data_IF_573192393541
#
_entry.id   IF_573192393541
#
_cell.length_a   1.000
_cell.length_b   1.000
_cell.length_c   1.000
_cell.angle_alpha   90.00
_cell.angle_beta   90.00
_cell.angle_gamma   90.00
#
_symmetry.space_group_name_H-M   'P 1'
#
loop_
_entity.id
_entity.type
_entity.pdbx_description
1 polymer ?
#
# COMPACT_ATOMS: atom_id res chain seq x y z
N UNK A 1 -4.36 -15.40 28.31
CA UNK A 1 -3.41 -16.07 27.41
C UNK A 1 -2.58 -15.28 26.48
N UNK A 2 -3.06 -14.34 25.67
CA UNK A 2 -2.55 -13.78 24.81
C UNK A 2 -1.30 -12.99 25.03
N UNK A 3 -1.37 -12.04 26.26
CA UNK A 3 0.09 -11.55 26.92
C UNK A 3 1.21 -12.68 27.16
N UNK A 4 0.72 -13.40 27.39
CA UNK A 4 1.62 -14.95 27.90
C UNK A 4 2.50 -15.50 26.68
N UNK A 5 1.40 -15.18 25.25
CA UNK A 5 1.80 -16.02 24.24
C UNK A 5 3.32 -15.26 23.67
N UNK A 6 2.87 -13.48 23.49
CA UNK A 6 3.55 -12.70 23.17
C UNK A 6 4.72 -12.48 23.92
N UNK A 7 4.74 -12.36 25.20
CA UNK A 7 5.77 -12.74 26.01
C UNK A 7 6.63 -13.61 25.86
N UNK A 8 6.38 -15.15 25.54
CA UNK A 8 7.15 -15.83 25.07
C UNK A 8 7.12 -15.87 24.15
N UNK A 9 6.79 -14.97 22.96
CA UNK A 9 7.58 -15.05 21.18
C UNK A 9 8.60 -13.93 20.94
N UNK A 10 8.17 -12.74 21.79
CA UNK A 10 8.52 -11.19 21.56
C UNK A 10 9.58 -10.99 23.30
N UNK A 11 9.25 -11.78 23.96
CA UNK A 11 9.99 -11.48 25.59
C UNK A 11 9.82 -10.08 26.09
N UNK A 12 9.65 -10.47 27.27
CA UNK A 12 8.80 -9.81 28.43
C UNK A 12 9.16 -8.20 27.92
N UNK A 13 10.33 -7.56 27.69
CA UNK A 13 10.48 -5.85 27.36
C UNK A 13 10.36 -5.49 26.22
N UNK A 14 9.36 -6.22 25.30
CA UNK A 14 9.08 -5.41 24.09
C UNK A 14 8.02 -4.58 24.41
N UNK A 15 8.48 -3.53 24.18
CA UNK A 15 7.61 -2.34 23.90
C UNK A 15 7.11 -1.56 23.05
N UNK A 16 8.18 -1.30 21.61
CA UNK A 16 8.39 -1.14 20.45
C UNK A 16 8.42 -1.89 19.44
N UNK A 17 7.93 -1.96 18.36
CA UNK A 17 8.27 -2.04 16.89
C UNK A 17 7.95 -1.05 15.75
N UNK A 18 9.38 -0.89 14.82
CA UNK A 18 9.08 0.12 14.11
C UNK A 18 9.67 -0.66 13.00
N UNK A 19 8.34 -0.10 11.75
CA UNK A 19 8.29 -1.14 10.93
C UNK A 19 8.06 0.04 9.58
N UNK A 20 8.59 -0.64 9.25
CA UNK A 20 8.46 0.59 7.49
C UNK A 20 8.52 -0.35 6.44
N UNK A 21 8.39 0.38 4.47
CA UNK A 21 8.53 -0.64 3.34
C UNK A 21 7.48 -0.99 2.60
N UNK A 22 6.31 -1.23 3.97
CA UNK A 22 4.90 -2.03 3.33
C UNK A 22 3.91 -1.05 4.75
N UNK A 23 2.70 -0.74 4.10
CA UNK A 23 1.88 -0.42 5.05
C UNK A 23 0.97 -1.89 5.49
N UNK A 24 1.02 -1.47 7.52
CA UNK A 24 0.70 -2.64 7.99
C UNK A 24 -1.39 -2.01 8.00
N UNK A 25 -1.66 -3.15 7.87
CA UNK A 25 -3.19 -2.88 8.02
C UNK A 25 -3.54 -2.40 9.96
N UNK A 26 -4.89 -1.97 9.63
CA UNK A 26 -5.13 -1.21 10.88
C UNK A 26 -5.82 -2.71 12.00
N UNK A 27 -5.88 -3.22 11.84
CA UNK A 27 -6.47 -4.38 12.25
C UNK A 27 -5.14 -5.44 13.66
N UNK A 28 -4.12 -5.26 12.76
CA UNK A 28 -2.41 -5.93 12.97
C UNK A 28 -2.15 -4.57 13.96
N UNK A 29 -2.08 -3.29 13.72
CA UNK A 29 -1.94 -2.16 14.13
C UNK A 29 -2.42 -2.38 15.60
N UNK A 30 -4.28 -2.38 15.75
CA UNK A 30 -4.88 -2.49 17.36
C UNK A 30 -4.42 -3.87 18.13
N UNK A 31 -4.21 -4.66 17.52
CA UNK A 31 -3.58 -6.14 18.03
C UNK A 31 -2.94 -5.91 18.51
N UNK A 32 -1.81 -5.08 18.02
CA UNK A 32 -0.11 -5.34 19.04
C UNK A 32 -0.67 -4.12 19.98
N UNK A 33 -1.26 -2.94 20.07
CA UNK A 33 -1.52 -1.68 20.61
C UNK A 33 -2.41 -2.02 21.91
N UNK A 34 -3.59 -3.06 21.95
CA UNK A 34 -4.13 -3.51 22.59
C UNK A 34 -3.61 -4.64 23.58
N UNK A 35 -2.13 -5.30 23.58
CA UNK A 35 -1.63 -5.94 23.93
C UNK A 35 -0.48 -4.79 24.39
N UNK A 36 -0.25 -3.88 24.55
CA UNK A 36 0.77 -2.86 24.63
C UNK A 36 1.81 -3.10 24.56
N UNK A 37 2.07 -3.33 22.97
CA UNK A 37 2.90 -3.18 22.11
C UNK A 37 2.91 -1.69 21.40
N UNK A 38 3.58 -1.13 21.26
CA UNK A 38 3.70 0.42 20.48
C UNK A 38 4.10 -0.12 18.63
N UNK A 39 3.33 -0.02 17.80
CA UNK A 39 3.64 0.25 16.15
C UNK A 39 4.04 1.72 15.92
N UNK A 40 5.07 1.94 16.04
CA UNK A 40 5.76 3.20 15.10
C UNK A 40 5.96 2.64 13.44
N UNK A 41 5.05 3.72 13.08
CA UNK A 41 5.12 3.09 11.23
C UNK A 41 6.32 4.32 10.71
N UNK A 42 6.96 4.02 9.62
CA UNK A 42 8.03 5.14 9.17
C UNK A 42 7.66 4.42 7.49
N UNK A 43 7.67 6.25 6.98
CA UNK A 43 7.55 5.75 5.24
C UNK A 43 8.55 6.60 4.99
N UNK A 44 9.22 6.00 3.25
CA UNK A 44 10.27 6.63 2.40
C UNK A 44 10.48 5.68 1.53
N UNK A 45 11.82 5.79 1.37
CA UNK A 45 12.26 4.79 0.42
C UNK A 45 13.70 5.06 0.25
N UNK A 46 14.13 3.94 -0.71
CA UNK A 46 15.99 4.63 -1.04
C UNK A 46 16.49 5.71 -1.21
N UNK A 47 15.68 6.15 -2.67
CA UNK A 47 16.03 7.62 -2.86
C UNK A 47 15.60 8.82 -2.03
N UNK A 48 15.40 8.69 -0.82
CA UNK A 48 14.88 9.29 0.74
C UNK A 48 15.54 8.92 1.52
N UNK A 49 16.47 8.14 1.65
CA UNK A 49 17.61 7.71 2.44
C UNK A 49 17.80 7.26 3.99
N UNK A 50 16.76 7.00 4.54
CA UNK A 50 15.19 5.95 3.69
C UNK A 50 13.92 6.51 4.09
N UNK A 51 13.90 7.81 4.73
CA UNK A 51 12.84 7.71 6.00
C UNK A 51 12.53 9.50 5.34
N UNK A 52 10.78 9.55 5.16
CA UNK A 52 10.94 11.03 4.89
C UNK A 52 9.62 11.19 6.20
N UNK A 53 9.20 9.82 6.93
CA UNK A 53 7.91 10.32 8.35
C UNK A 53 8.14 9.20 9.13
N UNK A 54 8.20 9.67 10.41
CA UNK A 54 7.88 8.57 11.37
C UNK A 54 6.76 8.92 12.54
N UNK A 55 6.62 8.07 12.83
CA UNK A 55 5.54 7.62 14.39
C UNK A 55 6.34 7.40 15.56
N UNK A 56 6.30 8.42 16.42
CA UNK A 56 6.70 8.65 17.48
C UNK A 56 6.62 7.96 18.61
N UNK A 57 7.02 7.43 19.70
CA UNK A 57 6.52 6.59 20.58
C UNK A 57 6.12 7.53 21.60
N UNK A 58 6.58 8.53 21.68
CA UNK A 58 5.45 9.94 22.78
C UNK A 58 4.75 10.61 21.62
N UNK A 59 3.84 11.71 22.28
CA UNK A 59 3.05 12.31 21.65
C UNK A 59 3.44 13.48 21.49
N UNK A 60 3.37 14.21 20.48
CA UNK A 60 1.98 13.96 19.66
C UNK A 60 2.51 12.91 18.90
N UNK A 61 1.10 11.92 18.53
CA UNK A 61 1.22 10.36 17.24
C UNK A 61 -0.24 10.33 16.75
N UNK A 62 -0.09 9.95 15.59
CA UNK A 62 -1.51 9.47 14.88
C UNK A 62 -1.07 7.87 14.09
N UNK A 63 -1.24 7.11 15.18
CA UNK A 63 -1.53 5.23 14.14
C UNK A 63 -1.82 5.39 13.24
N UNK A 64 -2.87 6.29 12.52
CA UNK A 64 -3.39 6.24 11.07
C UNK A 64 -2.81 6.62 10.05
N UNK A 65 -1.53 8.03 10.53
CA UNK A 65 -0.84 7.98 9.38
C UNK A 65 0.85 7.23 9.66
N UNK A 66 1.66 7.79 8.52
CA UNK A 66 3.02 7.09 8.56
C UNK A 66 3.78 7.75 9.18
N UNK A 67 3.31 9.15 10.37
CA UNK A 67 4.23 9.69 11.25
C UNK A 67 4.45 11.04 11.08
N UNK A 68 4.75 11.55 11.78
CA UNK A 68 5.23 13.36 11.66
C UNK A 68 6.80 13.35 10.21
N UNK A 69 6.27 14.20 9.44
CA UNK A 69 7.15 14.83 8.49
C UNK A 69 8.93 14.95 9.36
N UNK A 70 9.59 14.72 8.69
CA UNK A 70 10.89 14.77 9.64
C UNK A 70 11.42 16.28 9.36
N UNK A 71 12.43 16.95 9.90
CA UNK A 71 12.19 18.75 10.06
C UNK A 71 13.13 18.86 9.39
N UNK A 72 14.19 18.15 8.54
CA UNK A 72 14.73 18.48 7.91
C UNK A 72 14.20 18.35 6.41
N UNK A 73 13.17 18.35 6.18
CA UNK A 73 12.88 17.89 4.72
C UNK A 73 11.23 18.45 4.86
N UNK A 74 11.28 19.32 2.78
CA UNK A 74 10.15 19.46 3.05
C UNK A 74 9.22 18.67 1.93
N UNK A 75 7.72 18.19 2.31
CA UNK A 75 7.07 17.26 1.89
C UNK A 75 5.66 18.52 1.59
N UNK A 76 5.59 18.38 0.18
CA UNK A 76 4.31 18.92 -0.68
C UNK A 76 3.53 17.45 -1.26
N UNK A 77 2.13 17.68 -1.73
CA UNK A 77 1.22 17.41 -2.11
C UNK A 77 1.17 18.17 -3.59
N UNK A 78 1.65 17.35 -4.55
CA UNK A 78 1.92 17.82 -5.80
C UNK A 78 1.10 17.19 -6.86
N UNK A 79 -0.47 17.73 -7.60
CA UNK A 79 -1.51 16.79 -8.23
C UNK A 79 -1.61 15.34 -7.31
N UNK A 80 -2.03 15.46 -6.39
CA UNK A 80 -2.46 14.33 -4.84
C UNK A 80 -0.70 13.32 -5.07
N UNK A 81 0.03 13.70 -5.34
CA UNK A 81 1.60 13.07 -5.05
C UNK A 81 2.27 13.68 -4.40
N UNK A 82 3.03 12.64 -3.15
CA UNK A 82 3.98 12.64 -1.93
C UNK A 82 5.02 13.81 -2.91
N UNK A 83 5.20 14.93 -2.62
CA UNK A 83 6.49 15.05 -3.37
C UNK A 83 7.72 15.69 -2.02
N UNK A 84 8.78 15.56 -2.20
CA UNK A 84 9.80 15.39 -0.99
C UNK A 84 10.98 16.35 -1.38
N UNK A 85 11.86 17.48 -0.81
CA UNK A 85 12.35 18.39 -0.75
C UNK A 85 13.20 18.09 0.34
N UNK A 86 14.70 18.07 0.37
CA UNK A 86 15.63 18.08 1.64
C UNK A 86 16.92 17.31 1.01
N UNK A 87 18.22 17.60 2.25
CA UNK A 87 18.99 16.82 1.98
C UNK A 87 19.65 15.20 2.10
N UNK A 88 18.55 14.61 2.35
CA UNK A 88 18.51 13.14 2.11
C UNK A 88 18.05 12.47 0.71
N UNK A 89 17.14 13.25 0.05
CA UNK A 89 17.18 13.38 -1.66
C UNK A 89 18.12 13.04 -2.18
N UNK A 90 18.37 11.90 -3.14
CA UNK A 90 19.08 11.01 -4.12
C UNK A 90 19.18 12.08 -5.13
N UNK A 91 20.92 12.37 -5.38
CA UNK A 91 21.12 12.76 -6.86
C UNK A 91 20.85 12.89 -7.51
N UNK A 92 20.37 11.16 -7.68
CA UNK A 92 19.74 10.78 -9.54
C UNK A 92 20.11 9.11 -9.59
N UNK A 93 19.38 8.51 -10.68
CA UNK A 93 20.21 7.43 -10.78
C UNK A 93 21.01 6.60 -11.41
N UNK A 94 22.24 6.05 -11.06
CA UNK A 94 23.11 5.80 -11.72
C UNK A 94 22.92 5.62 -13.30
N UNK A 95 23.70 6.26 -14.19
CA UNK A 95 23.84 5.91 -15.88
C UNK A 95 22.02 6.21 -16.37
N UNK A 96 21.28 6.20 -15.54
CA UNK A 96 19.66 6.56 -16.02
C UNK A 96 19.16 8.21 -15.83
N UNK A 97 19.80 8.92 -16.60
CA UNK A 97 19.36 10.16 -16.57
C UNK A 97 17.84 10.40 -17.01
N UNK A 98 17.12 10.08 -17.76
CA UNK A 98 16.11 10.04 -18.21
C UNK A 98 15.03 9.20 -17.11
N UNK A 99 15.17 8.40 -16.01
CA UNK A 99 14.34 7.92 -15.20
C UNK A 99 14.67 8.88 -14.04
N UNK A 100 15.86 9.57 -13.98
CA UNK A 100 16.23 10.92 -12.92
C UNK A 100 15.38 11.95 -13.06
N UNK A 101 15.17 12.44 -14.16
CA UNK A 101 14.43 13.75 -14.87
C UNK A 101 12.95 13.13 -14.82
N UNK A 102 12.47 11.83 -14.51
CA UNK A 102 10.74 11.97 -14.77
C UNK A 102 10.41 11.96 -12.84
N UNK A 103 11.16 11.59 -12.17
CA UNK A 103 11.21 11.82 -10.62
C UNK A 103 11.99 12.83 -9.80
N UNK A 104 12.48 13.57 -10.62
CA UNK A 104 13.20 14.74 -9.54
C UNK A 104 12.58 15.93 -10.73
N UNK A 105 11.55 16.79 -9.82
CA UNK A 105 11.04 17.58 -10.50
C UNK A 105 11.48 19.13 -9.92
N UNK A 106 11.59 20.46 -10.45
CA UNK A 106 12.15 21.75 -9.94
C UNK A 106 10.50 21.96 -9.82
N UNK A 107 10.03 22.80 -8.29
CA UNK A 107 9.18 23.28 -8.09
C UNK A 107 9.78 24.58 -7.10
N UNK A 108 9.29 25.66 -8.04
CA UNK A 108 9.81 26.64 -6.59
C UNK A 108 11.12 26.60 -6.56
N UNK A 109 11.81 27.21 -7.18
CA UNK A 109 13.52 26.89 -7.23
C UNK A 109 13.84 25.87 -6.28
N UNK A 110 13.16 24.67 -5.51
CA UNK A 110 13.65 23.23 -4.89
C UNK A 110 13.38 22.47 -6.10
N UNK A 111 14.54 21.44 -5.91
CA UNK A 111 14.19 19.91 -6.54
C UNK A 111 13.51 19.47 -5.47
N UNK A 112 12.06 18.74 -5.79
CA UNK A 112 11.60 17.59 -5.10
C UNK A 112 11.69 16.41 -5.67
N UNK A 113 11.86 15.39 -5.41
CA UNK A 113 11.60 14.16 -5.45
C UNK A 113 10.02 13.63 -5.57
N UNK A 114 9.40 12.86 -6.41
CA UNK A 114 8.21 12.53 -6.69
C UNK A 114 8.32 11.14 -6.20
N UNK A 115 7.40 10.31 -5.36
CA UNK A 115 7.41 9.47 -4.54
C UNK A 115 6.82 8.00 -5.85
N UNK A 116 5.44 9.14 -6.46
CA UNK A 116 5.07 7.59 -7.21
C UNK A 116 3.72 7.33 -6.14
N UNK A 117 3.57 7.79 -4.52
CA UNK A 117 2.69 7.82 -4.08
C UNK A 117 1.40 8.73 -3.82
N UNK A 118 0.41 8.60 -3.84
CA UNK A 118 -0.58 9.24 -3.39
C UNK A 118 -0.99 9.91 -1.94
N UNK A 119 -1.31 10.72 -1.03
CA UNK A 119 -1.18 10.83 0.29
C UNK A 119 -1.82 12.56 0.46
N UNK A 120 -1.93 12.89 1.95
CA UNK A 120 -2.23 14.34 2.75
C UNK A 120 -1.55 14.59 3.78
N UNK A 121 -1.40 15.39 4.15
CA UNK A 121 -1.05 16.07 5.38
C UNK A 121 -1.84 16.58 6.07
N UNK A 122 -1.77 16.17 6.84
CA UNK A 122 -2.96 16.87 8.26
C UNK A 122 -2.20 17.04 9.32
N UNK A 123 -2.65 18.33 10.18
CA UNK A 123 -2.05 18.34 11.53
C UNK A 123 -0.18 18.03 11.44
N UNK A 124 0.50 18.52 10.27
CA UNK A 124 1.92 17.98 10.65
C UNK A 124 2.01 16.39 10.39
N UNK A 125 1.13 15.28 10.33
CA UNK A 125 1.09 13.89 10.26
C UNK A 125 1.26 13.53 8.33
N UNK A 126 1.93 12.71 7.84
CA UNK A 126 1.78 12.21 6.87
C UNK A 126 1.08 11.24 6.40
N UNK A 127 0.19 11.21 5.35
CA UNK A 127 -1.21 10.21 5.56
C UNK A 127 -1.03 9.46 4.19
N UNK A 128 -0.20 7.71 4.08
CA UNK A 128 -0.18 7.76 2.59
C UNK A 128 -1.48 6.87 2.14
N UNK A 129 -1.56 7.03 0.85
CA UNK A 129 -3.36 6.57 0.10
C UNK A 129 -3.01 5.55 -0.51
N UNK A 130 -1.40 5.09 -1.33
CA UNK A 130 -1.23 4.34 -2.18
C UNK A 130 -0.54 4.97 -3.04
N UNK A 131 -0.39 3.46 -3.73
CA UNK A 131 0.70 4.03 -4.90
C UNK A 131 -0.02 4.34 -6.27
N UNK A 132 0.22 5.64 -6.68
CA UNK A 132 0.12 6.26 -8.09
C UNK A 132 -0.73 5.19 -9.09
N UNK A 133 0.54 4.59 -9.66
CA UNK A 133 0.88 3.68 -10.36
C UNK A 133 -0.19 2.18 -10.80
N UNK A 134 -0.80 1.98 -8.92
CA UNK A 134 -1.36 0.55 -8.61
C UNK A 134 -2.65 1.00 -9.44
N UNK A 135 -3.30 2.66 -9.12
CA UNK A 135 -4.51 3.16 -9.15
C UNK A 135 -4.76 3.39 -10.78
N UNK A 136 -5.65 2.50 -10.78
CA UNK A 136 -6.44 2.66 -12.68
C UNK A 136 -7.92 3.20 -12.92
N UNK A 137 -8.26 3.35 -13.92
CA UNK A 137 -9.54 4.42 -14.32
C UNK A 137 -10.51 2.87 -15.19
N UNK A 138 -11.85 2.74 -14.60
CA UNK A 138 -12.72 1.78 -15.22
C UNK A 138 -12.63 2.25 -16.73
N UNK A 139 -13.42 1.54 -17.77
CA UNK A 139 -13.58 2.40 -18.94
C UNK A 139 -14.97 3.11 -19.05
N UNK A 140 -16.13 3.61 -17.77
CA UNK A 140 -16.35 5.05 -17.65
C UNK A 140 -15.92 5.79 -17.21
N UNK A 141 -14.73 5.94 -17.13
CA UNK A 141 -13.36 6.91 -16.44
C UNK A 141 -13.39 7.16 -15.29
N UNK A 142 -14.26 6.48 -14.19
CA UNK A 142 -13.96 6.23 -12.97
C UNK A 142 -12.79 5.78 -12.23
N UNK A 143 -12.34 6.36 -11.05
CA UNK A 143 -10.96 6.03 -10.87
C UNK A 143 -11.01 5.68 -9.66
N UNK A 144 -9.94 4.42 -9.36
CA UNK A 144 -10.50 2.94 -8.86
C UNK A 144 -8.98 3.48 -7.89
N UNK A 145 -8.98 3.71 -6.68
CA UNK A 145 -8.03 3.67 -5.89
C UNK A 145 -7.95 2.10 -5.39
N UNK A 146 -7.01 0.81 -5.28
CA UNK A 146 -7.18 -0.07 -5.51
C UNK A 146 -6.77 -0.48 -3.65
N UNK A 147 -6.03 0.96 -3.17
CA UNK A 147 -5.80 0.56 -1.66
C UNK A 147 -7.05 0.48 -0.95
N UNK A 148 -8.42 1.41 -0.98
CA UNK A 148 -9.60 1.46 -0.47
C UNK A 148 -9.97 -0.24 -0.78
N UNK A 149 -9.73 -1.03 -2.06
CA UNK A 149 -10.68 -2.44 -2.04
C UNK A 149 -9.47 -3.07 -1.15
N UNK A 150 -8.13 -3.07 -1.30
CA UNK A 150 -7.44 -4.18 -0.51
C UNK A 150 -7.09 -3.97 0.99
N UNK A 151 -7.52 -2.94 1.93
CA UNK A 151 -7.92 -3.07 3.07
C UNK A 151 -8.88 -3.21 3.00
N UNK A 152 -10.36 -3.43 2.50
CA UNK A 152 -11.38 -4.37 2.89
C UNK A 152 -11.59 -5.80 2.60
N UNK A 153 -10.95 -5.89 1.34
CA UNK A 153 -10.21 -7.41 0.91
C UNK A 153 -9.80 -8.01 2.18
N UNK A 154 -8.50 -8.03 2.57
CA UNK A 154 -7.79 -7.98 3.46
C UNK A 154 -8.31 -8.28 5.79
N UNK A 155 -9.30 -7.81 5.27
CA UNK A 155 -10.04 -7.96 6.62
C UNK A 155 -11.33 -9.51 6.58
N UNK A 156 -11.20 -9.97 5.43
CA UNK A 156 -11.32 -11.48 5.22
C UNK A 156 -10.49 -12.33 4.65
N UNK A 157 -9.27 -12.29 4.09
CA UNK A 157 -8.63 -13.25 3.97
C UNK A 157 -6.81 -13.04 4.43
N UNK A 158 -6.27 -13.79 4.65
CA UNK A 158 -4.61 -13.42 5.07
C UNK A 158 -4.02 -13.92 3.78
N UNK A 159 -4.95 -14.98 2.62
CA UNK A 159 -3.91 -15.13 1.25
C UNK A 159 -3.78 -13.96 0.21
N UNK A 160 -2.62 -14.40 -0.32
CA UNK A 160 -2.67 -13.19 -1.58
C UNK A 160 -3.52 -12.93 -2.74
N UNK A 161 -3.74 -11.77 -3.26
CA UNK A 161 -5.26 -11.20 -4.01
C UNK A 161 -4.60 -10.36 -4.67
N UNK A 162 -5.64 -10.23 -5.62
CA UNK A 162 -5.16 -9.09 -7.08
C UNK A 162 -6.76 -8.52 -7.29
N UNK A 163 -6.87 -7.82 -7.22
CA UNK A 163 -7.92 -6.96 -7.62
C UNK A 163 -7.58 -6.24 -9.54
N UNK A 164 -8.57 -6.43 -10.11
CA UNK A 164 -8.00 -6.29 -11.49
C UNK A 164 -9.31 -5.47 -12.14
N UNK A 165 -9.21 -4.43 -12.83
CA UNK A 165 -10.21 -3.88 -13.73
C UNK A 165 -9.68 -2.45 -14.37
N UNK A 166 -8.41 -2.39 -14.77
CA UNK A 166 -7.71 -1.34 -15.45
C UNK A 166 -8.83 -1.83 -16.94
N UNK A 167 -9.42 -0.40 -17.42
CA UNK A 167 -9.98 -0.41 -18.83
C UNK A 167 -11.07 -1.04 -19.05
N UNK A 168 -11.59 -1.82 -17.72
CA UNK A 168 -12.81 -2.52 -18.17
C UNK A 168 -13.79 -1.89 -17.13
N UNK A 169 -14.86 -2.72 -17.67
CA UNK A 169 -16.35 -2.14 -17.13
C UNK A 169 -16.63 -2.15 -15.36
N UNK A 170 -15.71 -3.04 -14.93
CA UNK A 170 -15.97 -3.03 -13.36
C UNK A 170 -14.95 -3.61 -12.82
N UNK A 171 -14.33 -3.72 -11.67
CA UNK A 171 -13.41 -4.72 -10.93
C UNK A 171 -13.74 -6.35 -10.48
N UNK A 172 -12.53 -7.22 -11.37
CA UNK A 172 -12.75 -8.50 -10.71
C UNK A 172 -11.87 -8.82 -9.38
N UNK A 173 -11.93 -9.71 -8.97
CA UNK A 173 -10.96 -10.20 -7.92
C UNK A 173 -10.04 -11.60 -8.15
N UNK A 174 -8.86 -11.77 -7.95
CA UNK A 174 -7.98 -13.14 -8.45
C UNK A 174 -7.55 -13.29 -7.23
N UNK A 175 -7.58 -14.82 -7.23
CA UNK A 175 -7.31 -15.27 -6.07
C UNK A 175 -6.75 -16.93 -5.92
N UNK A 176 -6.55 -17.36 -5.14
CA UNK A 176 -6.25 -19.02 -5.42
C UNK A 176 -7.23 -19.69 -4.92
N UNK A 177 -7.34 -21.23 -5.42
CA UNK A 177 -8.35 -22.04 -5.09
C UNK A 177 -8.72 -22.38 -3.58
N UNK A 178 -7.39 -22.01 -2.80
CA UNK A 178 -7.32 -22.26 -1.34
C UNK A 178 -8.30 -21.21 -0.51
N UNK A 179 -8.37 -20.04 -1.69
CA UNK A 179 -8.63 -18.88 -0.30
C UNK A 179 -10.25 -18.94 -0.70
N UNK A 180 -10.58 -18.57 0.97
CA UNK A 180 -12.04 -18.63 1.50
C UNK A 180 -12.76 -17.64 0.99
N UNK A 181 -12.03 -16.46 -0.33
CA UNK A 181 -13.54 -15.64 -0.42
C UNK A 181 -14.20 -16.56 -1.38
N UNK A 182 -15.39 -16.64 -1.35
CA UNK A 182 -16.69 -16.99 -2.06
C UNK A 182 -17.70 -15.78 -2.34
N UNK A 183 -18.65 -15.78 -3.44
CA UNK A 183 -19.89 -15.19 -3.47
C UNK A 183 -20.33 -14.00 -2.42
N UNK A 184 -20.28 -14.91 -1.19
CA UNK A 184 -20.93 -14.65 0.31
C UNK A 184 -19.77 -13.86 0.78
N UNK A 185 -18.69 -13.79 0.95
CA UNK A 185 -18.08 -13.00 1.19
C UNK A 185 -17.80 -12.12 0.01
N UNK A 186 -17.98 -11.86 -0.83
CA UNK A 186 -17.67 -10.86 -1.85
C UNK A 186 -18.92 -9.86 -1.79
N UNK A 187 -20.10 -10.60 -1.00
CA UNK A 187 -21.13 -9.45 -1.27
C UNK A 187 -20.51 -9.02 -0.02
N UNK A 188 -20.25 -9.37 1.25
CA UNK A 188 -19.89 -8.40 2.72
C UNK A 188 -18.81 -7.56 2.21
N UNK A 189 -17.68 -7.98 1.61
CA UNK A 189 -16.87 -6.84 0.83
C UNK A 189 -17.77 -5.63 0.35
N UNK A 190 -18.28 -5.57 -0.53
CA UNK A 190 -18.85 -4.89 -1.38
C UNK A 190 -19.91 -3.75 -0.91
N UNK A 191 -20.50 -4.48 0.03
CA UNK A 191 -21.67 -3.79 1.12
C UNK A 191 -20.68 -2.48 2.21
N UNK A 192 -18.85 -2.83 1.70
CA UNK A 192 -18.54 -1.75 2.47
C UNK A 192 -17.59 -0.90 1.96
N UNK A 193 -17.83 -1.00 0.25
CA UNK A 193 -17.14 -0.53 -0.60
C UNK A 193 -18.54 0.44 -1.73
N UNK A 194 -17.74 1.80 -1.78
CA UNK A 194 -18.88 2.66 -2.96
C UNK A 194 -18.90 1.77 -3.75
N UNK A 195 -20.29 1.84 -4.82
CA UNK A 195 -20.61 1.53 -5.72
C UNK A 195 -19.76 0.95 -6.95
N UNK A 196 -18.92 1.91 -7.31
CA UNK A 196 -17.93 2.43 -8.07
C UNK A 196 -17.03 1.23 -7.88
N UNK A 197 -16.52 0.87 -7.05
CA UNK A 197 -15.41 -0.18 -6.56
C UNK A 197 -15.63 -1.19 -6.03
N UNK A 198 -16.90 -1.62 -6.39
CA UNK A 198 -17.65 -3.11 -6.43
C UNK A 198 -17.04 -4.26 -7.14
N UNK A 199 -16.51 -5.03 -6.78
CA UNK A 199 -15.96 -6.13 -7.52
C UNK A 199 -16.66 -7.21 -7.83
N UNK A 200 -17.18 -7.16 -8.97
CA UNK A 200 -18.02 -7.89 -9.56
C UNK A 200 -18.09 -9.78 -9.63
N UNK A 201 -17.04 -10.22 -10.01
CA UNK A 201 -16.54 -11.29 -10.56
C UNK A 201 -15.29 -12.23 -9.60
N UNK A 202 -14.75 -13.09 -9.48
CA UNK A 202 -13.94 -14.05 -8.82
C UNK A 202 -13.08 -14.97 -10.00
N UNK A 203 -11.61 -14.13 -10.21
CA UNK A 203 -11.03 -15.42 -10.82
C UNK A 203 -10.46 -16.22 -10.39
N UNK A 204 -10.56 -17.57 -9.98
CA UNK A 204 -10.00 -18.51 -9.54
C UNK A 204 -8.79 -18.82 -10.28
N UNK A 205 -7.47 -19.01 -9.73
CA UNK A 205 -6.23 -19.52 -10.19
C UNK A 205 -5.83 -20.83 -9.39
N UNK A 206 -4.88 -21.42 -9.88
CA UNK A 206 -4.18 -22.73 -9.19
C UNK A 206 -3.34 -22.14 -7.79
N UNK A 207 -3.25 -23.05 -7.16
CA UNK A 207 -2.55 -22.80 -5.87
C UNK A 207 -1.21 -22.64 -6.26
N UNK A 208 -0.75 -21.58 -5.11
CA UNK A 208 1.07 -21.05 -5.49
C UNK A 208 1.25 -19.93 -6.46
N UNK A 209 0.28 -19.77 -7.75
CA UNK A 209 0.29 -19.20 -8.34
C UNK A 209 1.23 -17.37 -8.46
N UNK A 210 0.73 -17.35 -7.37
CA UNK A 210 0.70 -15.59 -6.75
C UNK A 210 2.82 -16.36 -6.28
N UNK A 211 2.83 -17.03 -5.81
CA UNK A 211 4.35 -16.98 -5.39
C UNK A 211 5.17 -16.90 -6.22
N UNK A 212 4.93 -17.38 -7.51
CA UNK A 212 5.73 -17.23 -8.82
C UNK A 212 6.17 -15.92 -8.96
N UNK A 213 5.08 -15.12 -8.43
CA UNK A 213 5.32 -13.67 -8.90
C UNK A 213 5.89 -12.59 -7.42
N UNK A 214 6.02 -13.28 -6.41
CA UNK A 214 6.65 -12.70 -5.53
C UNK A 214 7.57 -12.30 -5.47
N UNK A 215 7.95 -10.90 -5.31
CA UNK A 215 9.52 -10.02 -4.74
C UNK A 215 10.46 -11.06 -3.86
N UNK A 216 11.57 -11.09 -3.38
CA UNK A 216 12.07 -11.54 -1.89
C UNK A 216 11.70 -10.23 -1.15
N UNK A 217 10.89 -9.50 -1.27
CA UNK A 217 10.42 -8.69 -0.17
C UNK A 217 8.78 -8.99 0.10
N UNK A 218 8.46 -10.25 -0.59
CA UNK A 218 7.02 -10.42 -0.40
C UNK A 218 5.79 -9.73 -1.03
N UNK A 219 6.33 -8.52 -1.92
CA UNK A 219 5.67 -8.10 -2.78
C UNK A 219 5.13 -8.49 -4.01
N UNK A 220 4.10 -8.23 -4.66
CA UNK A 220 3.41 -9.14 -5.99
C UNK A 220 3.53 -8.07 -6.94
N UNK A 221 4.52 -8.94 -7.96
CA UNK A 221 4.97 -8.17 -9.43
C UNK A 221 3.40 -8.33 -10.15
N UNK A 222 2.64 -6.94 -9.93
CA UNK A 222 1.41 -7.44 -10.81
C UNK A 222 1.13 -7.38 -12.42
N UNK A 223 2.36 -6.62 -12.56
CA UNK A 223 2.40 -6.63 -13.99
C UNK A 223 2.61 -7.69 -14.65
N UNK A 224 3.23 -8.84 -14.12
CA UNK A 224 3.88 -9.92 -14.53
C UNK A 224 2.64 -11.04 -14.50
N UNK A 225 1.93 -10.54 -12.81
CA UNK A 225 0.85 -12.00 -13.34
C UNK A 225 -0.50 -11.21 -13.91
N UNK A 226 -0.03 -10.10 -14.37
CA UNK A 226 -1.52 -9.70 -15.28
C UNK A 226 -1.52 -10.27 -16.52
N UNK A 227 0.25 -9.73 -17.02
CA UNK A 227 0.42 -10.67 -18.82
C UNK A 227 0.27 -12.15 -18.33
N UNK A 228 1.00 -12.98 -17.45
CA UNK A 228 0.27 -14.40 -17.45
C UNK A 228 -1.13 -14.64 -17.31
N UNK A 229 -2.01 -14.52 -16.65
CA UNK A 229 -3.37 -13.88 -16.62
C UNK A 229 -4.09 -13.50 -17.59
N UNK A 230 -3.53 -12.76 -18.56
CA UNK A 230 -4.04 -12.11 -19.82
C UNK A 230 -5.26 -12.82 -20.44
N UNK A 231 -5.39 -14.11 -20.71
CA UNK A 231 -6.17 -15.03 -21.35
C UNK A 231 -7.21 -14.86 -20.65
N UNK A 232 -7.45 -15.40 -19.35
CA UNK A 232 -8.03 -16.14 -18.17
C UNK A 232 -8.75 -14.40 -18.21
N UNK A 233 -8.21 -13.66 -17.89
CA UNK A 233 -8.79 -12.33 -18.13
C UNK A 233 -9.94 -12.05 -18.72
N UNK A 234 -9.61 -11.79 -19.93
CA UNK A 234 -10.30 -11.91 -21.13
C UNK A 234 -10.98 -12.62 -21.62
N UNK A 235 -11.41 -13.69 -20.77
CA UNK A 235 -12.65 -14.77 -20.64
C UNK A 235 -13.75 -13.92 -19.57
N UNK A 236 -13.33 -13.74 -18.98
CA UNK A 236 -14.21 -12.89 -17.74
C UNK A 236 -15.17 -11.91 -18.14
N UNK A 237 -14.47 -11.24 -19.14
CA UNK A 237 -14.89 -9.91 -19.39
C UNK A 237 -15.71 -9.85 -20.57
N UNK A 238 -15.81 -11.02 -21.32
CA UNK A 238 -16.29 -11.29 -22.55
C UNK A 238 -18.33 -11.79 -22.49
#
# INVERSE_FOLDING_TARGET
ILPYILNYVFGKNLQTIFMGGAQLDETTKHFYLNNGIMICEGYGCSETSPMISVNHTVEPRDINSVGKILDNLIVKIINDEICVSGPSIMAGYWNNPKATNEVLINHNNKIFYKTGDEGYIKNGFLYYNGRFKENYKLNNGKFVNINEIDNIVKQYTTLPFMVYGNNKSYNIIIIEENSNIDKTILNRINKKLKSFLHIKDILTVENNTFQKFMTPKMSLKKNELEKFLQDKINIIYK
#
